data_IF_444937881830
#
_entry.id   IF_444937881830
#
_cell.length_a   1.000
_cell.length_b   1.000
_cell.length_c   1.000
_cell.angle_alpha   90.00
_cell.angle_beta   90.00
_cell.angle_gamma   90.00
#
_symmetry.space_group_name_H-M   'P 1'
#
loop_
_entity.id
_entity.type
_entity.pdbx_description
1 polymer ?
#
# COMPACT_ATOMS: atom_id res chain seq x y z
N UNK A 1 -7.50 -16.69 -31.03
CA UNK A 1 -6.79 -17.09 -29.68
C UNK A 1 -5.44 -17.18 -29.93
N UNK A 2 -4.92 -16.19 -29.87
CA UNK A 2 -3.50 -16.40 -29.38
C UNK A 2 -3.01 -16.61 -28.30
N UNK A 3 -2.52 -18.46 -27.66
CA UNK A 3 -2.13 -19.16 -26.58
C UNK A 3 -0.51 -18.49 -26.83
N UNK A 4 0.12 -17.87 -26.18
CA UNK A 4 1.43 -17.74 -26.00
C UNK A 4 1.87 -17.79 -24.60
N UNK A 5 2.72 -19.24 -25.39
CA UNK A 5 3.40 -20.25 -24.42
C UNK A 5 4.72 -19.06 -23.73
N UNK A 6 4.96 -18.86 -22.61
CA UNK A 6 6.25 -18.28 -22.03
C UNK A 6 7.55 -19.35 -21.46
N UNK A 7 8.19 -19.50 -22.10
CA UNK A 7 9.64 -20.26 -22.48
C UNK A 7 10.49 -19.78 -21.03
N UNK A 8 10.82 -20.67 -20.48
CA UNK A 8 11.98 -20.24 -19.03
C UNK A 8 13.33 -20.87 -19.75
N UNK A 9 14.13 -19.75 -19.78
CA UNK A 9 15.41 -19.99 -20.28
C UNK A 9 16.29 -19.43 -18.94
N UNK A 10 16.18 -20.67 -17.57
CA UNK A 10 17.51 -19.86 -16.93
C UNK A 10 18.47 -20.80 -17.20
N UNK A 11 19.50 -19.84 -17.54
CA UNK A 11 20.81 -19.66 -17.96
C UNK A 11 22.02 -18.43 -16.94
N UNK A 12 23.12 -18.88 -16.57
CA UNK A 12 24.25 -18.32 -16.10
C UNK A 12 24.59 -17.81 -15.29
N UNK A 13 25.48 -18.28 -14.16
CA UNK A 13 26.74 -18.23 -13.38
C UNK A 13 27.06 -17.00 -12.79
N UNK A 14 27.93 -17.38 -11.67
CA UNK A 14 28.50 -16.69 -10.86
C UNK A 14 29.97 -15.94 -11.03
N UNK A 15 30.68 -15.24 -10.93
CA UNK A 15 31.71 -14.53 -10.76
C UNK A 15 32.00 -13.32 -9.62
N UNK A 16 33.12 -13.97 -8.82
CA UNK A 16 33.99 -13.53 -8.41
C UNK A 16 34.93 -12.35 -8.66
N UNK A 17 34.78 -11.13 -7.91
CA UNK A 17 35.81 -10.16 -7.97
C UNK A 17 37.04 -9.79 -7.36
N UNK A 18 38.38 -9.88 -7.53
CA UNK A 18 39.27 -10.24 -6.98
C UNK A 18 40.26 -8.84 -7.28
N UNK A 19 40.60 -8.48 -6.41
CA UNK A 19 41.82 -7.03 -5.98
C UNK A 19 42.18 -6.28 -6.85
N UNK A 20 42.76 -5.15 -6.29
CA UNK A 20 43.14 -3.63 -5.69
C UNK A 20 44.42 -3.05 -7.00
N UNK A 21 44.56 -2.38 -7.63
CA UNK A 21 45.59 -1.52 -7.62
C UNK A 21 45.84 -0.10 -7.10
N UNK A 22 46.77 0.26 -6.36
CA UNK A 22 47.48 1.30 -5.48
C UNK A 22 47.58 2.61 -6.75
N UNK A 23 47.13 3.95 -5.68
CA UNK A 23 48.03 5.35 -6.39
C UNK A 23 49.60 5.49 -6.89
N UNK A 24 49.94 6.31 -7.44
CA UNK A 24 50.34 7.25 -7.42
C UNK A 24 50.26 8.81 -7.59
N UNK A 25 49.39 9.71 -7.31
CA UNK A 25 50.18 11.55 -7.04
C UNK A 25 50.93 12.43 -8.12
N UNK A 26 50.42 13.36 -8.20
CA UNK A 26 51.12 14.38 -8.62
C UNK A 26 51.01 15.30 -10.36
N UNK A 27 50.71 16.43 -10.88
CA UNK A 27 50.93 17.47 -11.29
C UNK A 27 52.41 17.84 -11.09
N UNK A 28 52.71 18.93 -12.13
CA UNK A 28 52.40 19.90 -12.35
C UNK A 28 51.85 20.79 -14.33
N UNK A 29 51.53 21.99 -13.89
CA UNK A 29 51.14 23.12 -15.03
C UNK A 29 52.66 23.51 -15.48
N UNK A 30 52.51 24.45 -16.91
CA UNK A 30 53.01 25.50 -17.53
C UNK A 30 52.68 25.31 -19.05
N UNK A 31 52.19 26.10 -19.81
CA UNK A 31 51.99 27.27 -20.57
C UNK A 31 53.24 27.25 -21.23
N UNK A 32 53.48 27.64 -22.40
CA UNK A 32 53.54 28.62 -23.46
C UNK A 32 53.46 28.32 -24.52
N UNK A 33 53.03 29.21 -25.57
CA UNK A 33 53.11 29.96 -27.02
C UNK A 33 54.00 29.41 -27.55
N UNK A 34 54.01 29.25 -28.99
CA UNK A 34 54.75 29.61 -30.45
C UNK A 34 54.06 29.56 -31.17
N UNK A 35 53.86 30.59 -32.10
CA UNK A 35 53.47 31.20 -33.05
C UNK A 35 54.33 30.55 -34.59
N UNK A 36 53.67 30.74 -35.18
CA UNK A 36 54.49 30.32 -36.82
C UNK A 36 53.78 30.41 -38.03
N UNK A 37 53.40 31.30 -38.88
CA UNK A 37 53.00 32.12 -39.94
C UNK A 37 52.57 30.85 -41.20
N UNK A 38 51.53 31.15 -41.93
CA UNK A 38 50.68 30.82 -43.16
C UNK A 38 52.06 30.40 -44.32
N UNK A 39 51.25 29.66 -45.02
CA UNK A 39 51.54 30.37 -46.11
C UNK A 39 50.21 30.48 -47.15
N UNK A 40 49.22 31.39 -47.70
CA UNK A 40 48.82 31.60 -48.90
C UNK A 40 48.92 30.80 -50.10
N UNK A 41 48.09 29.80 -50.55
CA UNK A 41 47.96 29.97 -52.09
C UNK A 41 46.12 29.12 -52.20
N UNK A 42 45.49 30.11 -52.44
CA UNK A 42 45.11 30.19 -54.08
C UNK A 42 44.30 29.70 -54.45
N UNK A 43 42.54 30.16 -54.41
CA UNK A 43 41.42 29.98 -55.60
C UNK A 43 41.52 28.58 -56.66
N UNK A 44 40.17 28.04 -55.93
CA UNK A 44 39.20 27.53 -57.27
C UNK A 44 38.36 27.77 -56.74
N UNK A 45 37.56 28.88 -57.82
CA UNK A 45 36.34 28.54 -57.94
C UNK A 45 35.59 27.52 -58.43
N UNK A 46 34.41 27.15 -57.68
CA UNK A 46 33.46 26.43 -58.10
C UNK A 46 32.26 26.85 -57.85
N UNK A 47 31.33 26.91 -59.12
CA UNK A 47 30.05 27.34 -59.25
C UNK A 47 29.08 26.18 -58.68
N UNK A 48 28.49 26.77 -57.48
CA UNK A 48 27.27 25.87 -56.89
C UNK A 48 26.18 26.62 -56.60
N UNK A 49 25.22 26.48 -57.69
CA UNK A 49 24.04 26.85 -57.84
C UNK A 49 23.60 26.70 -56.42
N UNK A 50 23.04 27.88 -56.17
CA UNK A 50 22.15 28.03 -55.00
C UNK A 50 20.36 27.42 -54.97
N UNK A 51 20.24 26.37 -54.61
CA UNK A 51 19.10 25.82 -54.35
C UNK A 51 18.28 26.29 -53.15
N UNK A 52 17.23 27.21 -53.74
CA UNK A 52 16.58 27.31 -52.49
C UNK A 52 16.12 26.39 -51.58
N UNK A 53 16.82 26.52 -50.13
CA UNK A 53 16.15 25.37 -49.10
C UNK A 53 15.11 25.94 -48.84
N UNK A 54 14.00 25.12 -48.89
CA UNK A 54 12.87 25.42 -48.09
C UNK A 54 13.00 25.01 -46.46
N UNK A 55 13.24 26.28 -45.74
CA UNK A 55 13.65 27.16 -44.57
C UNK A 55 12.21 25.69 -43.93
N UNK A 56 12.51 24.53 -43.45
CA UNK A 56 11.66 23.29 -42.28
C UNK A 56 11.80 24.61 -41.27
N UNK A 57 10.74 24.74 -40.44
CA UNK A 57 10.88 25.60 -39.27
C UNK A 57 11.46 24.69 -38.21
N UNK A 58 12.04 25.39 -37.20
CA UNK A 58 12.93 24.89 -36.13
C UNK A 58 12.24 23.54 -35.23
N UNK A 59 12.73 22.34 -35.41
CA UNK A 59 11.78 21.67 -34.48
C UNK A 59 12.23 22.03 -33.29
N UNK A 60 10.94 21.70 -32.05
CA UNK A 60 11.05 22.02 -30.92
C UNK A 60 12.07 21.38 -30.25
N UNK A 61 13.03 21.92 -29.51
CA UNK A 61 13.74 20.48 -28.62
C UNK A 61 13.69 20.51 -27.51
N UNK A 62 11.96 20.66 -27.50
CA UNK A 62 11.35 19.85 -26.67
C UNK A 62 10.51 19.03 -26.56
N UNK A 63 10.23 18.05 -26.27
CA UNK A 63 9.23 16.80 -25.90
C UNK A 63 8.22 17.49 -25.43
N UNK A 64 7.06 17.80 -26.02
CA UNK A 64 5.97 17.69 -25.75
C UNK A 64 5.44 16.98 -24.12
N UNK A 65 4.80 17.93 -22.62
CA UNK A 65 4.60 16.69 -21.79
C UNK A 65 3.79 15.35 -22.06
N UNK A 66 2.67 15.87 -23.12
CA UNK A 66 1.41 14.96 -23.22
C UNK A 66 2.20 13.69 -24.10
N UNK A 67 3.21 13.69 -24.58
CA UNK A 67 3.87 12.76 -25.28
C UNK A 67 4.65 11.94 -24.46
N UNK A 68 5.29 12.51 -23.27
CA UNK A 68 5.78 11.98 -22.23
C UNK A 68 4.89 11.23 -21.80
N UNK A 69 3.95 11.49 -21.38
CA UNK A 69 2.31 10.80 -20.41
C UNK A 69 2.43 9.42 -21.33
N UNK A 70 1.80 9.66 -22.85
CA UNK A 70 1.21 8.83 -23.26
C UNK A 70 2.45 7.51 -23.27
N UNK A 71 3.78 8.32 -23.27
CA UNK A 71 4.64 7.27 -23.69
C UNK A 71 4.90 6.59 -22.01
N UNK A 72 4.57 6.64 -20.80
CA UNK A 72 5.25 6.14 -19.81
C UNK A 72 3.99 5.84 -19.21
N UNK A 73 3.03 5.98 -19.19
CA UNK A 73 1.68 6.16 -18.63
C UNK A 73 1.53 4.69 -18.40
N UNK A 74 1.77 3.68 -19.84
CA UNK A 74 1.51 2.49 -19.85
C UNK A 74 2.90 1.40 -18.98
N UNK A 75 3.67 2.15 -18.49
CA UNK A 75 4.87 1.48 -17.73
C UNK A 75 4.56 1.31 -16.35
N UNK A 76 5.38 0.47 -15.55
CA UNK A 76 4.87 0.52 -14.57
C UNK A 76 5.32 1.15 -13.35
N UNK A 77 5.00 2.36 -12.28
CA UNK A 77 5.39 3.07 -11.43
C UNK A 77 6.93 2.87 -11.19
N UNK A 78 7.34 1.70 -10.84
CA UNK A 78 8.36 1.17 -10.29
C UNK A 78 9.90 1.12 -11.34
N UNK A 79 9.81 2.34 -12.01
CA UNK A 79 10.52 2.23 -13.61
C UNK A 79 10.59 4.13 -13.30
N UNK A 80 9.39 4.76 -13.03
CA UNK A 80 9.62 6.33 -12.63
C UNK A 80 10.36 6.73 -12.01
N UNK A 81 10.86 6.61 -10.77
CA UNK A 81 12.33 7.31 -10.19
C UNK A 81 13.25 7.04 -11.20
N UNK A 82 13.46 6.11 -11.81
CA UNK A 82 14.85 6.11 -13.00
C UNK A 82 14.27 6.67 -14.22
N UNK A 83 12.97 7.04 -14.98
CA UNK A 83 12.51 7.85 -15.98
C UNK A 83 13.53 9.56 -15.36
N UNK A 84 12.73 9.47 -14.11
CA UNK A 84 12.92 11.32 -13.41
C UNK A 84 14.02 11.81 -13.48
N UNK A 85 15.61 10.97 -13.98
CA UNK A 85 16.51 11.31 -13.58
C UNK A 85 16.90 11.90 -14.95
N UNK A 86 16.02 11.25 -15.97
CA UNK A 86 16.54 11.29 -17.71
C UNK A 86 16.68 12.54 -17.87
N UNK A 87 15.73 13.12 -17.49
CA UNK A 87 15.40 15.07 -17.41
C UNK A 87 14.42 15.96 -16.68
N UNK A 88 14.62 17.15 -16.90
CA UNK A 88 13.78 17.27 -15.94
C UNK A 88 11.65 17.76 -16.49
N UNK A 89 12.03 17.14 -17.75
CA UNK A 89 10.52 16.90 -18.15
C UNK A 89 10.01 15.46 -18.39
N UNK A 90 11.37 14.74 -17.96
CA UNK A 90 10.49 13.32 -17.24
C UNK A 90 9.90 13.53 -15.62
N UNK A 91 10.64 14.71 -15.21
CA UNK A 91 10.56 14.30 -13.16
C UNK A 91 9.31 15.44 -13.55
N UNK A 92 9.04 16.32 -14.02
CA UNK A 92 7.80 17.37 -13.98
C UNK A 92 6.64 16.28 -14.24
N UNK A 93 6.49 15.99 -15.51
CA UNK A 93 5.48 14.76 -15.70
C UNK A 93 5.15 13.75 -14.61
N UNK A 94 6.20 12.67 -14.32
CA UNK A 94 5.82 12.30 -12.97
C UNK A 94 5.46 12.45 -11.85
N UNK A 95 5.68 14.06 -11.59
CA UNK A 95 4.93 14.32 -10.27
C UNK A 95 3.74 15.21 -10.78
N UNK A 96 3.20 15.02 -11.88
CA UNK A 96 1.97 15.60 -12.42
C UNK A 96 0.24 15.02 -12.40
N UNK A 97 0.01 15.56 -11.73
CA UNK A 97 -1.33 15.03 -11.91
C UNK A 97 -2.18 14.49 -13.17
N UNK A 98 -1.71 14.68 -14.18
CA UNK A 98 -1.96 14.80 -15.56
C UNK A 98 -1.53 13.21 -15.80
N UNK A 99 -0.24 12.89 -15.60
CA UNK A 99 0.04 11.45 -16.03
C UNK A 99 -0.79 10.59 -15.25
N UNK A 100 -1.29 10.82 -14.24
CA UNK A 100 -2.28 10.09 -13.54
C UNK A 100 -3.71 9.73 -14.13
N UNK A 101 -4.06 10.87 -14.48
CA UNK A 101 -5.39 11.03 -15.26
C UNK A 101 -5.37 10.27 -16.53
N UNK A 102 -4.20 10.19 -17.51
CA UNK A 102 -4.05 9.51 -18.71
C UNK A 102 -3.51 7.95 -18.41
N UNK A 103 -3.10 7.49 -17.06
CA UNK A 103 -3.08 6.15 -16.75
C UNK A 103 -4.31 5.72 -16.50
N UNK A 104 -5.42 6.70 -15.77
CA UNK A 104 -6.89 5.86 -15.36
C UNK A 104 -7.44 5.64 -16.56
N UNK A 105 -7.48 6.31 -17.14
CA UNK A 105 -8.20 6.67 -19.04
C UNK A 105 -7.57 5.30 -19.34
N UNK A 106 -6.64 5.08 -19.60
CA UNK A 106 -6.15 4.03 -20.08
C UNK A 106 -6.04 2.21 -19.37
N UNK A 107 -6.71 2.49 -18.18
CA UNK A 107 -6.74 1.74 -16.99
C UNK A 107 -5.59 0.60 -16.73
N UNK A 108 -4.37 1.93 -17.02
CA UNK A 108 -3.25 0.91 -16.10
C UNK A 108 -3.23 1.74 -14.83
N UNK A 109 -3.83 0.28 -14.07
CA UNK A 109 -3.98 0.67 -12.53
C UNK A 109 -2.91 -0.13 -11.67
N UNK A 110 -2.70 0.34 -10.60
CA UNK A 110 -1.37 -0.41 -9.44
C UNK A 110 -1.85 -0.82 -8.19
N UNK A 111 -2.26 -1.56 -7.87
CA UNK A 111 -2.34 -2.07 -6.18
C UNK A 111 -1.09 -1.69 -5.43
N UNK A 112 -1.40 -0.81 -4.71
CA UNK A 112 -0.18 -0.23 -4.03
C UNK A 112 -0.69 -0.28 -2.25
N UNK A 113 0.35 -1.29 -1.32
CA UNK A 113 -0.15 -1.73 0.12
C UNK A 113 0.51 -0.36 0.74
N UNK A 114 -0.13 0.13 1.55
CA UNK A 114 0.86 1.04 2.65
C UNK A 114 0.28 0.21 3.89
N UNK A 115 1.16 0.16 4.96
CA UNK A 115 1.15 -0.54 6.38
C UNK A 115 1.78 0.87 7.21
N UNK A 116 1.09 1.13 8.12
CA UNK A 116 1.38 1.42 9.57
C UNK A 116 1.92 0.52 10.72
N UNK A 117 3.00 1.08 10.89
CA UNK A 117 3.54 0.22 11.75
C UNK A 117 4.56 0.93 13.26
N UNK A 118 4.83 0.39 14.17
CA UNK A 118 5.00 0.86 15.04
C UNK A 118 6.03 -0.29 15.96
N UNK A 119 6.75 0.31 16.71
CA UNK A 119 8.13 0.04 17.06
C UNK A 119 8.03 -0.24 18.69
N UNK A 120 8.22 -1.56 19.73
CA UNK A 120 7.67 -1.91 21.43
C UNK A 120 9.21 -1.14 21.78
N UNK A 121 9.52 -0.41 22.45
CA UNK A 121 10.35 -0.03 23.27
C UNK A 121 11.03 0.86 22.77
N UNK A 122 11.97 1.77 23.26
CA UNK A 122 11.79 2.16 24.53
C UNK A 122 10.58 3.46 24.75
N UNK A 123 10.04 3.69 23.66
CA UNK A 123 9.21 4.47 24.20
C UNK A 123 7.95 4.36 23.23
N UNK A 124 6.53 4.17 23.29
CA UNK A 124 5.34 4.58 22.45
C UNK A 124 5.58 5.28 21.18
N UNK A 125 6.34 4.68 20.32
CA UNK A 125 6.48 5.53 19.07
C UNK A 125 5.06 5.89 18.47
N UNK A 126 5.16 7.17 17.65
CA UNK A 126 3.60 7.07 16.67
C UNK A 126 3.96 6.59 15.29
N UNK A 127 3.34 5.63 15.15
CA UNK A 127 3.15 4.54 13.55
C UNK A 127 3.82 5.71 12.66
N UNK A 128 4.68 5.09 11.93
CA UNK A 128 5.37 5.19 10.69
C UNK A 128 4.55 4.72 9.81
N UNK A 129 3.75 5.68 8.10
CA UNK A 129 3.61 5.17 7.25
C UNK A 129 4.86 3.94 6.36
N UNK A 130 4.78 2.68 6.22
CA UNK A 130 5.66 2.23 4.91
C UNK A 130 5.14 2.11 4.17
N UNK A 131 5.56 2.01 2.63
CA UNK A 131 4.76 1.41 1.40
C UNK A 131 5.50 0.38 0.90
N UNK A 132 5.02 -0.62 0.72
CA UNK A 132 5.34 -1.98 0.17
C UNK A 132 5.56 -1.65 -1.49
N UNK A 133 6.68 -1.61 -2.15
CA UNK A 133 6.66 -1.02 -3.62
C UNK A 133 7.56 -2.29 -4.43
N UNK A 134 7.19 -2.25 -5.45
CA UNK A 134 8.17 -3.26 -6.55
C UNK A 134 9.18 -2.33 -6.64
N UNK A 135 10.33 -3.05 -6.61
CA UNK A 135 12.10 -2.48 -6.98
C UNK A 135 11.99 -2.60 -8.53
N UNK A 136 11.34 -3.98 -9.10
CA UNK A 136 11.65 -3.93 -10.40
C UNK A 136 10.61 -5.10 -10.53
N UNK A 137 10.49 -6.16 -11.66
CA UNK A 137 9.62 -6.70 -12.09
C UNK A 137 9.64 -7.95 -10.83
N UNK A 138 10.23 -8.34 -9.98
CA UNK A 138 10.26 -9.39 -9.13
C UNK A 138 10.33 -9.44 -7.58
N UNK A 139 11.37 -8.00 -7.41
CA UNK A 139 11.23 -7.55 -5.74
C UNK A 139 10.64 -6.49 -5.24
N UNK A 140 10.02 -7.08 -4.23
CA UNK A 140 9.47 -6.24 -3.58
C UNK A 140 9.89 -5.51 -2.32
N UNK A 141 9.98 -4.15 -2.09
CA UNK A 141 10.90 -3.54 -0.74
C UNK A 141 9.53 -2.75 0.00
N UNK A 142 9.93 -2.73 1.18
CA UNK A 142 8.78 -2.32 2.09
C UNK A 142 9.52 -1.09 2.62
N UNK A 143 9.42 0.64 1.83
CA UNK A 143 9.87 2.01 2.52
C UNK A 143 9.17 2.28 3.74
N UNK A 144 9.94 3.20 4.73
CA UNK A 144 9.34 4.54 5.27
C UNK A 144 8.68 5.77 4.43
N UNK A 145 7.98 6.49 4.18
CA UNK A 145 7.42 6.94 3.64
C UNK A 145 7.43 8.54 4.59
N UNK A 146 8.86 9.26 4.55
CA UNK A 146 9.28 10.09 4.95
C UNK A 146 8.69 11.22 4.91
N UNK A 147 7.62 11.73 3.95
CA UNK A 147 7.13 12.54 3.82
C UNK A 147 6.00 12.81 4.27
N UNK A 148 5.30 11.62 5.07
CA UNK A 148 4.03 11.40 5.95
C UNK A 148 4.55 11.45 7.62
N UNK A 149 3.19 12.36 7.81
CA UNK A 149 3.41 12.81 9.34
C UNK A 149 3.25 11.41 10.39
N UNK A 150 3.92 10.93 11.63
CA UNK A 150 3.73 10.21 12.04
C UNK A 150 2.00 10.37 12.42
N UNK A 151 1.64 8.74 12.68
CA UNK A 151 0.10 8.69 12.42
C UNK A 151 -0.10 8.24 14.76
N UNK A 152 -0.84 9.13 15.46
CA UNK A 152 -1.53 8.66 16.50
C UNK A 152 -2.08 7.09 16.40
N UNK A 153 -1.18 6.44 17.57
CA UNK A 153 -1.63 4.88 18.02
C UNK A 153 -3.39 5.07 18.13
N UNK A 154 -3.90 3.64 18.08
CA UNK A 154 -5.19 3.58 17.97
C UNK A 154 -6.53 4.23 17.12
N UNK A 155 -5.51 5.01 15.75
CA UNK A 155 -6.26 5.55 14.91
C UNK A 155 -6.56 4.40 14.05
N UNK A 156 -7.83 4.42 12.76
CA UNK A 156 -8.32 3.63 12.12
C UNK A 156 -8.34 4.29 10.95
N UNK A 157 -7.95 3.50 9.63
CA UNK A 157 -7.72 3.99 8.19
C UNK A 157 -8.97 3.38 7.43
N UNK A 158 -9.04 4.12 6.37
CA UNK A 158 -10.04 3.72 4.90
C UNK A 158 -9.57 4.22 3.88
N UNK A 159 -9.95 3.20 2.97
CA UNK A 159 -9.42 4.08 1.05
C UNK A 159 -10.33 4.05 0.89
N UNK A 160 -10.36 5.00 -0.42
CA UNK A 160 -11.32 5.69 -1.48
C UNK A 160 -10.44 5.81 -2.65
N UNK A 161 -10.34 5.32 -4.12
CA UNK A 161 -9.50 5.22 -4.69
C UNK A 161 -7.86 5.18 -4.40
N UNK A 162 -7.19 6.60 -4.96
CA UNK A 162 -6.11 6.46 -4.77
C UNK A 162 -5.72 7.24 -3.10
N UNK A 163 -6.38 7.67 -2.15
CA UNK A 163 -6.53 8.40 -1.03
C UNK A 163 -6.67 7.56 0.42
N UNK A 164 -5.98 7.79 1.43
CA UNK A 164 -6.20 7.17 2.68
C UNK A 164 -6.47 8.30 3.68
N UNK A 165 -7.90 7.66 4.10
CA UNK A 165 -8.31 8.41 5.33
C UNK A 165 -8.34 7.61 6.48
N UNK A 166 -7.42 8.84 7.36
CA UNK A 166 -6.89 8.13 8.80
C UNK A 166 -7.55 9.57 9.72
N UNK A 167 -8.31 8.50 10.62
CA UNK A 167 -8.93 9.07 11.77
C UNK A 167 -8.78 8.46 13.27
N UNK A 168 -8.87 9.61 13.80
CA UNK A 168 -8.43 9.32 15.51
C UNK A 168 -7.52 9.15 15.71
N UNK A 169 -7.45 8.26 16.98
CA UNK A 169 -6.20 8.25 17.85
C UNK A 169 -6.00 8.65 19.07
N UNK A 170 -4.99 7.88 19.77
CA UNK A 170 -4.23 8.64 21.32
C UNK A 170 -2.97 9.84 21.35
N UNK A 171 -3.26 11.05 21.69
CA UNK A 171 -2.07 11.89 21.56
C UNK A 171 -1.22 11.23 22.76
N UNK A 172 -0.03 10.66 23.00
CA UNK A 172 0.21 10.12 24.47
C UNK A 172 0.78 11.68 25.12
N UNK A 173 1.48 12.94 24.11
CA UNK A 173 1.85 13.96 24.56
C UNK A 173 1.06 14.21 25.86
N UNK A 174 -0.16 14.40 25.16
CA UNK A 174 -0.87 15.55 25.74
C UNK A 174 -2.53 14.61 26.92
N UNK A 175 -1.95 13.04 26.26
CA UNK A 175 -3.01 12.01 27.48
C UNK A 175 -4.34 12.29 26.76
N UNK A 176 -4.63 12.81 25.73
CA UNK A 176 -5.92 12.48 24.86
C UNK A 176 -6.51 11.82 24.04
N UNK A 177 -7.62 11.43 23.68
CA UNK A 177 -8.28 11.29 22.41
C UNK A 177 -8.11 12.34 21.56
N UNK A 178 -8.47 12.16 20.31
CA UNK A 178 -8.30 13.02 19.33
C UNK A 178 -9.36 12.74 18.48
N UNK A 179 -10.34 13.95 17.53
CA UNK A 179 -10.94 13.58 16.68
C UNK A 179 -10.51 14.18 15.57
N UNK A 180 -8.72 14.09 15.43
CA UNK A 180 -8.07 15.01 14.23
C UNK A 180 -8.46 13.89 12.75
N UNK A 181 -8.55 14.54 11.71
CA UNK A 181 -8.93 13.34 10.21
C UNK A 181 -7.62 13.92 9.50
N UNK A 182 -7.60 12.92 8.99
CA UNK A 182 -6.20 13.50 8.07
C UNK A 182 -6.76 12.42 6.65
N UNK A 183 -6.05 12.75 5.23
CA UNK A 183 -6.23 12.94 4.04
C UNK A 183 -4.89 12.25 3.26
N UNK A 184 -4.49 11.48 2.94
CA UNK A 184 -3.39 11.27 2.84
C UNK A 184 -3.43 10.46 0.86
N UNK A 185 -2.61 11.49 -0.17
CA UNK A 185 -2.71 11.22 -1.49
C UNK A 185 -1.57 10.45 -1.62
N UNK A 186 -2.05 9.26 -2.03
CA UNK A 186 -1.22 8.23 -2.46
C UNK A 186 -0.20 7.94 -3.61
N UNK A 187 -0.48 9.05 -4.62
CA UNK A 187 -0.38 9.60 -5.95
C UNK A 187 1.28 10.20 -5.63
N UNK A 188 1.21 11.24 -4.81
CA UNK A 188 2.32 11.84 -4.33
C UNK A 188 2.83 11.82 -2.86
N UNK A 189 2.09 11.07 -2.51
CA UNK A 189 2.40 10.88 -0.70
C UNK A 189 3.04 12.23 -0.28
N UNK A 190 1.27 12.79 0.22
CA UNK A 190 1.20 14.38 0.53
C UNK A 190 0.22 13.70 1.27
N UNK A 191 0.05 14.84 2.69
CA UNK A 191 -1.11 15.06 3.47
C UNK A 191 -1.54 16.04 3.98
N UNK A 192 -2.92 16.38 4.27
CA UNK A 192 -3.77 17.36 4.21
C UNK A 192 -4.96 17.01 5.54
N UNK A 193 -5.15 18.12 6.04
CA UNK A 193 -5.79 17.85 7.30
C UNK A 193 -7.19 18.14 7.10
N UNK A 194 -8.13 17.68 7.20
CA UNK A 194 -9.73 17.34 7.13
C UNK A 194 -10.94 18.23 8.20
N UNK A 195 -11.78 18.11 7.59
CA UNK A 195 -12.70 18.71 9.34
C UNK A 195 -12.59 17.84 10.05
N UNK A 196 -11.76 17.73 11.83
CA UNK A 196 -12.14 16.97 12.58
C UNK A 196 -13.98 16.22 12.69
N UNK A 197 -13.83 15.10 13.11
CA UNK A 197 -14.65 14.43 13.13
C UNK A 197 -15.86 15.42 14.52
N UNK A 198 -16.94 14.58 15.14
CA UNK A 198 -17.53 15.66 16.03
C UNK A 198 -17.76 15.46 17.31
N UNK A 199 -16.51 14.66 17.30
CA UNK A 199 -16.50 13.78 18.75
C UNK A 199 -14.89 13.26 18.16
N UNK A 200 -14.38 13.12 19.71
CA UNK A 200 -12.92 12.64 19.87
C UNK A 200 -13.09 11.08 20.31
N UNK A 201 -12.22 10.32 19.13
CA UNK A 201 -12.18 8.77 19.16
C UNK A 201 -10.92 8.41 19.01
N UNK A 202 -10.71 7.00 19.87
CA UNK A 202 -9.73 5.76 20.07
C UNK A 202 -9.78 4.51 19.63
N UNK A 203 -9.55 4.13 18.55
CA UNK A 203 -9.79 2.40 18.70
C UNK A 203 -11.10 2.35 18.05
N UNK A 204 -11.74 3.24 17.42
CA UNK A 204 -12.84 3.20 16.64
C UNK A 204 -12.52 2.18 15.49
N UNK A 205 -13.61 1.80 15.03
CA UNK A 205 -13.51 1.26 13.43
C UNK A 205 -14.42 2.28 12.54
N UNK A 206 -13.74 1.83 11.43
CA UNK A 206 -14.77 2.81 10.43
C UNK A 206 -14.38 1.49 8.95
N UNK A 207 -15.65 2.20 7.89
CA UNK A 207 -15.88 1.54 6.69
C UNK A 207 -16.29 2.50 5.78
N UNK A 208 -15.92 2.52 4.15
CA UNK A 208 -16.49 2.86 3.15
C UNK A 208 -18.05 2.14 2.91
N UNK A 209 -19.04 2.70 2.93
CA UNK A 209 -20.03 2.45 2.20
C UNK A 209 -20.59 3.07 1.46
N UNK A 210 -21.13 3.17 0.18
CA UNK A 210 -21.79 4.47 -0.56
C UNK A 210 -20.94 5.90 -0.54
N UNK A 211 -19.83 5.15 -0.94
CA UNK A 211 -18.93 6.51 -1.15
C UNK A 211 -18.98 7.58 0.51
N UNK A 212 -19.40 6.92 1.38
CA UNK A 212 -19.40 7.58 2.77
C UNK A 212 -18.01 6.56 4.01
N UNK A 213 -17.36 7.48 4.76
CA UNK A 213 -17.06 7.23 5.55
C UNK A 213 -17.73 6.98 6.98
N UNK A 214 -17.93 5.92 7.23
CA UNK A 214 -18.66 5.32 8.44
C UNK A 214 -17.24 5.29 9.02
N UNK A 215 -17.86 5.94 11.01
CA UNK A 215 -16.91 5.84 11.81
C UNK A 215 -17.88 5.53 13.17
N UNK A 216 -17.57 4.11 13.49
CA UNK A 216 -17.94 3.78 14.37
C UNK A 216 -17.40 3.46 15.87
N UNK A 217 -17.74 3.54 17.13
CA UNK A 217 -17.37 3.38 18.33
C UNK A 217 -15.62 4.36 18.78
N UNK A 218 -14.89 3.70 19.37
CA UNK A 218 -13.67 4.33 19.86
C UNK A 218 -13.85 5.27 20.94
N UNK A 219 -15.39 5.15 21.59
CA UNK A 219 -15.39 6.33 22.31
C UNK A 219 -16.01 5.56 23.56
N UNK A 220 -16.59 5.80 24.98
CA UNK A 220 -18.07 5.23 25.64
C UNK A 220 -19.37 5.13 24.84
N UNK A 221 -19.94 3.94 24.65
CA UNK A 221 -21.51 4.02 24.27
C UNK A 221 -22.30 5.31 24.77
N UNK A 222 -22.99 6.08 23.28
CA UNK A 222 -24.05 6.79 23.85
C UNK A 222 -24.94 7.01 23.08
N UNK A 223 -26.01 6.62 22.93
CA UNK A 223 -26.98 6.66 21.95
C UNK A 223 -27.13 7.79 20.60
N UNK A 224 -26.26 9.55 21.20
CA UNK A 224 -26.16 10.22 20.32
C UNK A 224 -25.09 10.39 19.37
N UNK A 225 -23.88 9.26 19.62
CA UNK A 225 -22.58 10.18 18.88
C UNK A 225 -21.66 8.34 18.87
N UNK A 226 -22.55 7.15 18.43
CA UNK A 226 -21.76 6.26 19.20
C UNK A 226 -21.10 5.62 17.31
N UNK A 227 -22.05 6.56 16.29
CA UNK A 227 -21.41 6.41 14.68
C UNK A 227 -21.57 7.74 14.50
N UNK A 228 -20.56 8.13 13.44
CA UNK A 228 -19.69 9.27 12.92
C UNK A 228 -19.96 8.99 11.75
N UNK A 229 -20.24 10.00 10.36
CA UNK A 229 -20.83 9.16 8.87
C UNK A 229 -20.02 10.66 8.33
N UNK A 230 -18.76 10.46 7.69
CA UNK A 230 -18.15 11.76 6.56
C UNK A 230 -18.33 11.13 5.10
N UNK A 231 -19.28 12.75 4.93
CA UNK A 231 -19.74 12.93 3.41
C UNK A 231 -18.21 13.37 2.69
N UNK A 232 -18.17 12.58 1.75
CA UNK A 232 -16.59 12.98 0.81
C UNK A 232 -16.51 14.15 0.10
N UNK A 233 -17.74 14.08 -0.57
CA UNK A 233 -18.06 15.08 -1.86
C UNK A 233 -18.49 16.45 -0.97
N UNK A 234 -19.09 16.86 0.30
CA UNK A 234 -19.49 17.76 1.25
C UNK A 234 -18.37 17.84 2.06
N UNK A 235 -17.16 17.51 2.26
CA UNK A 235 -16.43 17.60 3.45
C UNK A 235 -17.09 17.64 5.05
N UNK A 236 -18.13 16.87 4.90
CA UNK A 236 -19.01 17.22 6.33
C UNK A 236 -19.73 15.61 7.08
N UNK A 237 -19.14 15.98 8.70
CA UNK A 237 -19.63 14.86 9.22
C UNK A 237 -21.00 15.30 9.96
N UNK A 238 -21.53 14.21 9.92
CA UNK A 238 -22.74 14.08 10.68
C UNK A 238 -23.20 12.57 11.58
N UNK A 239 -23.68 13.16 12.67
CA UNK A 239 -23.80 12.11 13.85
C UNK A 239 -25.28 11.43 13.42
N UNK A 240 -24.98 9.90 13.86
CA UNK A 240 -25.86 9.11 13.33
C UNK A 240 -26.52 8.31 14.32
N UNK A 241 -27.33 9.12 15.31
CA UNK A 241 -28.06 9.03 16.43
C UNK A 241 -28.82 7.27 16.14
N UNK A 242 -28.61 6.64 16.72
CA UNK A 242 -29.33 5.14 16.78
C UNK A 242 -28.99 4.01 18.30
N UNK A 243 -29.71 3.07 18.03
CA UNK A 243 -29.35 2.05 19.07
C UNK A 243 -28.27 1.50 18.94
N UNK A 244 -27.35 1.11 20.17
CA UNK A 244 -25.99 0.19 19.81
C UNK A 244 -26.59 -1.21 20.63
N UNK A 245 -25.79 -2.36 19.83
CA UNK A 245 -26.13 -3.67 20.35
C UNK A 245 -25.88 -3.62 22.14
N UNK A 246 -26.63 -4.24 22.90
CA UNK A 246 -26.39 -3.57 24.48
C UNK A 246 -25.75 -4.74 24.87
N UNK A 247 -24.85 -5.97 23.77
CA UNK A 247 -23.63 -6.87 24.15
C UNK A 247 -22.37 -6.01 23.95
N UNK A 248 -23.12 -4.84 23.46
CA UNK A 248 -21.17 -4.25 22.67
C UNK A 248 -20.66 -3.45 24.45
N UNK A 249 -19.47 -3.77 24.76
CA UNK A 249 -18.89 -3.18 25.58
C UNK A 249 -18.23 -1.93 25.75
N UNK A 250 -18.57 -1.56 26.50
CA UNK A 250 -18.98 -0.12 27.30
C UNK A 250 -17.78 1.04 27.14
N UNK A 251 -16.99 0.57 26.83
CA UNK A 251 -15.73 1.23 26.48
C UNK A 251 -15.34 1.56 25.05
N UNK A 252 -16.05 0.83 24.36
CA UNK A 252 -16.30 1.24 22.82
C UNK A 252 -15.16 0.79 22.48
N UNK A 253 -13.89 0.65 23.00
CA UNK A 253 -12.60 0.16 22.18
C UNK A 253 -12.66 -1.25 21.17
N UNK A 254 -12.54 -0.74 19.70
CA UNK A 254 -12.22 -1.83 18.79
C UNK A 254 -11.14 -2.05 18.11
N UNK A 255 -10.16 -3.05 17.79
CA UNK A 255 -9.38 -3.64 17.48
C UNK A 255 -9.54 -4.43 15.81
N UNK A 256 -10.29 -5.13 16.26
CA UNK A 256 -10.63 -6.04 15.08
C UNK A 256 -11.79 -5.60 14.03
N UNK A 257 -12.23 -5.52 12.89
CA UNK A 257 -12.55 -4.44 12.20
C UNK A 257 -13.12 -5.18 10.91
N UNK A 258 -14.17 -5.14 9.69
CA UNK A 258 -13.75 -5.16 8.64
C UNK A 258 -15.31 -4.70 7.80
N UNK A 259 -14.82 -4.27 6.46
CA UNK A 259 -15.86 -4.32 5.35
C UNK A 259 -16.60 -5.58 5.09
N UNK A 260 -17.81 -5.76 4.66
CA UNK A 260 -18.31 -7.16 4.55
C UNK A 260 -19.93 -7.19 4.41
N UNK A 261 -20.33 -7.87 2.83
CA UNK A 261 -21.62 -7.75 2.82
C UNK A 261 -22.02 -6.08 2.72
N UNK A 262 -21.54 -5.17 2.39
CA UNK A 262 -22.23 -3.38 3.04
C UNK A 262 -22.15 -3.46 4.51
N UNK A 263 -21.61 -4.00 5.34
CA UNK A 263 -22.03 -3.74 6.92
C UNK A 263 -20.44 -3.72 7.51
N UNK A 264 -20.74 -2.76 8.83
CA UNK A 264 -19.33 -2.98 9.30
C UNK A 264 -19.39 -4.03 10.12
N UNK A 265 -18.39 -5.07 9.96
CA UNK A 265 -18.23 -6.13 11.47
C UNK A 265 -17.52 -5.72 12.34
N UNK A 266 -17.58 -5.97 13.22
CA UNK A 266 -16.55 -5.35 14.75
C UNK A 266 -16.66 -7.12 15.43
N UNK A 267 -15.12 -6.75 15.95
CA UNK A 267 -15.42 -8.66 16.37
C UNK A 267 -15.07 -7.64 18.23
N UNK A 268 -15.88 -8.02 19.05
CA UNK A 268 -15.72 -7.30 20.75
C UNK A 268 -15.54 -8.55 21.65
N UNK A 269 -14.29 -9.23 22.03
CA UNK A 269 -14.55 -10.17 23.04
C UNK A 269 -14.87 -11.60 21.97
N UNK A 270 -16.00 -11.59 23.35
CA UNK A 270 -16.94 -13.08 22.65
C UNK A 270 -18.00 -13.13 21.90
N UNK A 271 -18.18 -11.58 21.61
CA UNK A 271 -19.24 -11.58 20.60
C UNK A 271 -18.82 -11.10 19.17
N UNK A 272 -19.95 -10.92 18.54
CA UNK A 272 -19.52 -9.93 16.81
C UNK A 272 -21.23 -9.57 16.63
N UNK A 273 -20.60 -7.98 16.04
CA UNK A 273 -21.61 -7.49 15.84
C UNK A 273 -21.56 -6.88 14.15
N UNK A 274 -21.98 -6.74 13.12
CA UNK A 274 -22.53 -5.73 12.16
C UNK A 274 -23.03 -4.69 12.23
N UNK A 275 -22.92 -3.39 11.97
CA UNK A 275 -23.81 -2.64 11.45
C UNK A 275 -24.20 -2.68 10.08
N UNK A 276 -25.50 -2.02 10.11
CA UNK A 276 -26.02 -2.07 8.71
C UNK A 276 -26.36 -0.15 8.55
N UNK A 277 -25.23 0.37 7.78
CA UNK A 277 -25.97 2.01 7.57
C UNK A 277 -26.46 2.67 7.23
N UNK A 278 -27.08 1.61 5.98
CA UNK A 278 -28.25 1.81 5.27
C UNK A 278 -29.62 1.71 6.09
N UNK A 279 -29.61 0.58 6.62
CA UNK A 279 -30.89 -0.01 7.96
C UNK A 279 -30.83 1.08 9.01
N UNK A 280 -29.62 1.47 9.29
CA UNK A 280 -28.88 1.97 10.79
C UNK A 280 -29.71 0.68 11.71
N UNK A 281 -29.13 0.04 11.80
CA UNK A 281 -29.90 -0.74 12.57
C UNK A 281 -28.05 -1.87 12.54
N UNK A 282 -28.37 -2.96 13.80
CA UNK A 282 -27.07 -3.66 14.64
C UNK A 282 -27.90 -5.55 14.79
N UNK A 283 -27.25 -6.09 13.70
CA UNK A 283 -26.97 -7.65 14.07
C UNK A 283 -25.99 -8.02 15.08
N UNK A 284 -25.91 -8.93 16.27
CA UNK A 284 -25.09 -9.38 16.85
C UNK A 284 -25.39 -10.59 17.14
N UNK A 285 -24.04 -11.67 17.11
CA UNK A 285 -24.07 -13.09 17.54
C UNK A 285 -22.67 -13.37 18.43
N UNK A 286 -23.31 -14.03 19.13
CA UNK A 286 -22.55 -14.66 20.14
C UNK A 286 -21.25 -15.40 20.28
N UNK A 287 -20.70 -16.09 20.92
CA UNK A 287 -19.49 -16.76 21.20
C UNK A 287 -19.49 -18.08 20.47
N UNK A 288 -20.21 -18.47 20.61
CA UNK A 288 -20.85 -19.91 19.33
C UNK A 288 -20.68 -19.43 17.66
N UNK A 289 -20.70 -18.25 17.36
CA UNK A 289 -21.20 -17.81 16.32
C UNK A 289 -19.91 -18.33 14.81
N UNK A 290 -20.30 -18.49 14.00
CA UNK A 290 -20.01 -19.32 12.35
C UNK A 290 -18.81 -18.12 12.51
N UNK A 291 -19.44 -16.40 12.67
CA UNK A 291 -19.24 -15.27 12.20
C UNK A 291 -18.00 -15.01 12.70
N UNK A 292 -17.72 -15.25 13.83
CA UNK A 292 -16.62 -14.90 14.67
C UNK A 292 -15.56 -16.13 14.53
N UNK A 293 -15.76 -17.41 14.16
CA UNK A 293 -14.66 -18.55 14.25
C UNK A 293 -13.67 -18.08 13.75
N UNK A 294 -12.15 -18.38 13.99
CA UNK A 294 -11.11 -17.73 13.50
C UNK A 294 -10.97 -16.45 12.54
N UNK A 295 -11.65 -15.40 13.06
CA UNK A 295 -11.84 -14.28 12.55
C UNK A 295 -10.41 -13.49 13.56
N UNK A 296 -9.65 -12.95 13.43
CA UNK A 296 -8.81 -12.23 14.36
C UNK A 296 -8.06 -10.52 13.40
N UNK A 297 -7.15 -9.87 13.94
CA UNK A 297 -6.17 -9.02 13.87
C UNK A 297 -5.58 -9.45 12.69
N UNK A 298 -5.42 -10.16 12.24
CA UNK A 298 -4.17 -10.34 11.00
C UNK A 298 -5.27 -11.43 9.64
N UNK A 299 -6.63 -11.02 9.17
CA UNK A 299 -7.43 -11.11 8.77
C UNK A 299 -8.05 -9.88 7.61
N UNK A 300 -8.27 -10.69 6.25
CA UNK A 300 -8.71 -9.30 5.46
C UNK A 300 -9.99 -9.56 4.44
N UNK A 301 -10.46 -8.72 3.43
CA UNK A 301 -11.40 -9.06 2.93
C UNK A 301 -11.17 -8.99 1.66
N UNK A 302 -11.61 -9.70 0.55
CA UNK A 302 -10.93 -10.04 -1.14
C UNK A 302 -12.34 -10.49 -1.66
N UNK A 303 -13.16 -9.88 -2.36
CA UNK A 303 -14.09 -10.47 -3.01
C UNK A 303 -15.72 -10.49 -2.50
N UNK A 304 -15.59 -10.31 -1.03
CA UNK A 304 -17.08 -9.95 -0.19
C UNK A 304 -16.66 -11.49 0.52
N UNK A 305 -15.32 -11.94 0.80
CA UNK A 305 -15.04 -13.17 1.63
C UNK A 305 -14.31 -12.25 2.69
N UNK A 306 -14.05 -13.05 3.51
CA UNK A 306 -13.20 -12.42 5.09
C UNK A 306 -12.18 -13.66 4.80
N UNK A 307 -11.02 -13.53 4.88
CA UNK A 307 -9.89 -14.36 5.03
C UNK A 307 -8.99 -14.31 6.59
N UNK A 308 -8.80 -15.37 6.84
CA UNK A 308 -8.09 -15.46 8.25
C UNK A 308 -6.89 -16.45 7.93
N UNK A 309 -5.73 -16.56 8.97
CA UNK A 309 -4.46 -17.37 8.94
C UNK A 309 -5.20 -18.15 10.16
N UNK A 310 -5.13 -18.88 10.17
CA UNK A 310 -5.07 -20.12 10.90
C UNK A 310 -4.42 -21.14 11.22
N UNK A 311 -3.97 -21.63 12.66
CA UNK A 311 -2.90 -22.72 12.82
C UNK A 311 -3.06 -24.31 12.05
N UNK A 312 -2.09 -24.68 11.20
CA UNK A 312 -2.24 -25.59 9.79
C UNK A 312 -3.07 -26.91 10.67
N UNK A 313 -3.27 -27.13 11.96
CA UNK A 313 -3.29 -28.70 12.84
C UNK A 313 -5.23 -27.58 12.63
N UNK A 314 -5.71 -27.06 12.67
CA UNK A 314 -7.51 -26.93 12.81
C UNK A 314 -7.78 -27.55 11.01
N UNK A 315 -7.49 -26.70 9.79
CA UNK A 315 -8.02 -27.53 8.65
C UNK A 315 -7.05 -28.27 7.52
N UNK A 316 -5.95 -28.43 8.08
CA UNK A 316 -4.66 -29.22 7.37
C UNK A 316 -4.28 -27.64 6.32
N UNK A 317 -4.59 -27.13 7.02
CA UNK A 317 -4.87 -25.12 5.89
C UNK A 317 -4.18 -24.19 6.89
N UNK A 318 -3.03 -23.36 6.25
CA UNK A 318 -2.93 -22.49 7.07
C UNK A 318 -3.83 -21.12 6.82
N UNK A 319 -4.43 -20.90 5.74
CA UNK A 319 -5.56 -19.64 5.67
C UNK A 319 -6.91 -20.48 5.34
N UNK A 320 -8.09 -19.77 5.90
CA UNK A 320 -9.35 -20.46 5.62
C UNK A 320 -10.01 -18.99 5.50
N UNK A 321 -11.20 -19.45 4.91
CA UNK A 321 -11.96 -18.11 4.29
C UNK A 321 -13.54 -18.02 4.48
N UNK A 322 -14.15 -17.04 4.70
CA UNK A 322 -15.42 -17.33 5.33
C UNK A 322 -16.37 -16.55 4.49
N UNK A 323 -17.44 -16.93 3.97
CA UNK A 323 -19.02 -16.91 2.62
C UNK A 323 -19.86 -16.42 4.50
N UNK A 324 -20.03 -14.62 4.45
CA UNK A 324 -21.44 -14.81 4.75
C UNK A 324 -22.78 -15.18 4.11
N UNK A 325 -22.90 -15.43 2.77
CA UNK A 325 -23.99 -15.91 2.43
C UNK A 325 -23.97 -17.69 2.34
N UNK A 326 -22.96 -18.40 2.46
CA UNK A 326 -22.95 -19.65 3.64
C UNK A 326 -22.92 -19.81 4.46
N UNK A 327 -22.55 -18.73 5.71
CA UNK A 327 -22.27 -18.98 7.09
C UNK A 327 -21.40 -19.74 7.43
N UNK A 328 -20.32 -19.54 6.37
CA UNK A 328 -19.70 -21.19 6.96
C UNK A 328 -17.76 -20.84 6.43
N UNK A 329 -17.00 -21.37 7.47
CA UNK A 329 -15.74 -21.42 7.15
C UNK A 329 -15.11 -22.83 6.39
N UNK A 330 -14.03 -22.44 5.30
CA UNK A 330 -13.50 -23.20 4.40
C UNK A 330 -11.93 -23.32 4.14
N UNK A 331 -11.35 -24.35 4.50
CA UNK A 331 -10.01 -24.10 3.40
C UNK A 331 -9.93 -23.57 2.77
N UNK A 332 -8.69 -22.24 1.83
CA UNK A 332 -7.56 -22.34 1.35
C UNK A 332 -7.15 -23.19 0.78
N UNK A 333 -7.41 -24.00 -0.36
CA UNK A 333 -6.59 -25.17 -0.74
C UNK A 333 -5.70 -24.77 -2.00
N UNK A 334 -4.23 -25.57 -1.89
CA UNK A 334 -2.91 -25.55 -2.60
C UNK A 334 -1.76 -24.59 -1.97
N UNK A 335 -2.29 -24.50 -0.56
CA UNK A 335 -0.93 -24.00 0.18
C UNK A 335 -0.12 -24.67 1.25
N UNK A 336 -0.40 -26.03 0.81
CA UNK A 336 0.36 -26.88 1.51
C UNK A 336 1.99 -26.49 1.59
N UNK A 337 2.78 -26.24 0.71
CA UNK A 337 4.30 -25.63 1.62
C UNK A 337 3.82 -24.25 1.51
N UNK A 338 3.88 -23.87 3.12
CA UNK A 338 3.59 -22.74 3.51
C UNK A 338 4.78 -22.09 4.37
N UNK A 339 5.61 -20.66 4.33
CA UNK A 339 6.31 -20.10 4.82
C UNK A 339 6.70 -19.97 6.36
N UNK A 340 8.13 -20.70 7.02
CA UNK A 340 7.50 -20.35 8.67
C UNK A 340 7.72 -18.85 9.11
N UNK A 341 6.73 -18.35 9.18
CA UNK A 341 6.64 -16.96 9.65
C UNK A 341 5.49 -16.98 10.87
N UNK A 342 5.97 -15.78 11.87
CA UNK A 342 5.01 -15.80 12.95
C UNK A 342 3.83 -15.21 13.08
N UNK A 343 3.06 -16.25 12.19
CA UNK A 343 1.72 -15.63 12.02
C UNK A 343 0.80 -14.94 12.85
N UNK A 344 1.14 -14.94 14.17
CA UNK A 344 -0.05 -14.48 15.60
C UNK A 344 0.39 -13.37 15.17
N UNK A 345 1.81 -12.51 14.75
CA UNK A 345 2.14 -11.08 15.06
C UNK A 345 1.93 -10.44 13.39
N UNK A 346 2.18 -11.51 12.31
CA UNK A 346 2.05 -11.04 10.76
C UNK A 346 0.53 -10.42 10.32
N UNK A 347 0.72 -9.20 9.56
CA UNK A 347 -0.72 -8.91 8.82
C UNK A 347 -0.89 -9.18 7.17
N UNK A 348 -2.18 -9.53 7.42
CA UNK A 348 -2.44 -9.96 5.97
C UNK A 348 -3.60 -8.76 5.54
N UNK A 349 -3.38 -8.55 4.13
CA UNK A 349 -4.37 -7.52 3.56
C UNK A 349 -4.71 -8.20 2.16
N UNK A 350 -5.24 -7.80 1.62
CA UNK A 350 -6.29 -7.67 0.06
C UNK A 350 -4.87 -6.46 -0.43
N UNK A 351 -4.45 -7.04 -1.76
CA UNK A 351 -3.54 -6.37 -3.01
C UNK A 351 -3.98 -6.94 -4.61
N UNK A 352 -5.33 -5.73 -4.64
CA UNK A 352 -5.15 -6.31 -5.94
C UNK A 352 -6.37 -7.13 -6.19
N UNK A 353 -6.95 -7.87 -5.30
CA UNK A 353 -7.69 -9.44 -5.46
C UNK A 353 -6.34 -10.36 -5.00
N UNK A 354 -5.29 -10.26 -4.60
CA UNK A 354 -4.42 -11.23 -3.88
C UNK A 354 -4.42 -10.68 -2.62
N UNK A 355 -3.90 -12.12 -1.57
CA UNK A 355 -3.50 -11.99 -0.56
C UNK A 355 -1.91 -11.78 -0.07
N UNK A 356 -1.82 -10.42 0.31
CA UNK A 356 -0.09 -10.28 0.97
C UNK A 356 -0.41 -10.37 2.63
N UNK A 357 0.84 -11.20 3.03
CA UNK A 357 1.04 -11.34 4.10
C UNK A 357 2.47 -10.99 4.41
N UNK A 358 2.75 -9.50 5.46
CA UNK A 358 3.40 -9.26 6.17
C UNK A 358 4.01 -9.88 7.49
N UNK A 359 5.10 -10.12 7.40
CA UNK A 359 5.45 -11.16 8.53
C UNK A 359 6.89 -11.39 9.00
N UNK A 360 7.42 -11.78 10.45
CA UNK A 360 8.69 -11.66 10.73
C UNK A 360 8.70 -13.15 10.33
N UNK A 361 10.01 -13.62 10.10
CA UNK A 361 10.28 -15.11 10.35
C UNK A 361 10.92 -15.67 11.41
N UNK A 362 10.19 -16.90 11.43
CA UNK A 362 10.33 -17.74 13.01
C UNK A 362 11.70 -18.09 13.16
N UNK A 363 12.96 -17.19 13.34
CA UNK A 363 14.36 -17.57 13.49
C UNK A 363 14.52 -17.50 14.77
N UNK A 364 15.10 -18.14 15.66
CA UNK A 364 15.37 -18.64 16.76
C UNK A 364 16.77 -18.14 17.02
N UNK A 365 17.48 -17.27 16.17
CA UNK A 365 18.74 -17.04 16.33
C UNK A 365 18.92 -15.32 16.30
N UNK A 366 18.19 -14.53 15.38
CA UNK A 366 18.07 -13.44 15.63
C UNK A 366 17.47 -12.33 16.38
N UNK A 367 18.59 -12.23 17.35
CA UNK A 367 17.78 -10.96 18.85
C UNK A 367 17.92 -9.48 17.96
N UNK A 368 19.00 -9.44 17.30
CA UNK A 368 19.02 -8.07 17.04
C UNK A 368 18.80 -7.28 15.44
N UNK A 369 18.17 -8.40 14.82
CA UNK A 369 17.46 -8.21 13.82
C UNK A 369 16.18 -9.08 13.48
N UNK A 370 15.29 -8.13 13.15
CA UNK A 370 14.08 -8.70 12.65
C UNK A 370 13.53 -8.54 10.99
N UNK A 371 14.14 -9.43 10.64
CA UNK A 371 14.00 -9.46 9.07
C UNK A 371 12.31 -9.97 8.80
N UNK A 372 11.91 -8.76 7.52
CA UNK A 372 10.50 -9.03 7.68
C UNK A 372 9.98 -9.22 6.15
N UNK A 373 9.55 -10.02 6.21
CA UNK A 373 9.19 -10.94 4.68
C UNK A 373 7.88 -10.66 4.55
N UNK A 374 7.77 -10.62 2.97
CA UNK A 374 6.45 -10.56 2.39
C UNK A 374 5.92 -12.05 1.50
N UNK A 375 4.76 -12.26 1.80
CA UNK A 375 4.17 -13.56 0.95
C UNK A 375 3.11 -13.20 0.03
N UNK A 376 2.89 -13.23 -1.06
CA UNK A 376 2.09 -13.07 -2.28
C UNK A 376 1.46 -14.25 -2.68
N UNK A 377 0.02 -14.18 -2.33
CA UNK A 377 -0.61 -15.02 -2.37
C UNK A 377 -2.02 -15.01 -3.53
N UNK A 378 -1.83 -15.34 -5.17
CA UNK A 378 -2.87 -15.98 -5.93
C UNK A 378 -3.83 -16.24 -5.23
N UNK A 379 -5.42 -15.98 -5.53
CA UNK A 379 -6.32 -16.81 -4.99
C UNK A 379 -7.42 -17.04 -6.47
N UNK A 380 -7.57 -18.24 -6.83
CA UNK A 380 -8.42 -18.46 -8.11
C UNK A 380 -9.82 -19.19 -7.14
N UNK A 381 -10.64 -19.28 -8.09
CA UNK A 381 -11.83 -19.25 -7.61
C UNK A 381 -12.24 -20.54 -8.35
N UNK A 382 -12.43 -22.06 -8.31
CA UNK A 382 -13.10 -23.38 -8.85
C UNK A 382 -14.65 -23.03 -9.07
N UNK A 383 -15.10 -23.66 -10.22
CA UNK A 383 -16.28 -23.92 -10.34
C UNK A 383 -17.46 -24.87 -9.16
N UNK A 384 -16.26 -25.59 -8.41
CA UNK A 384 -17.06 -26.27 -7.61
C UNK A 384 -17.03 -25.46 -6.40
N UNK A 385 -16.72 -24.25 -6.50
CA UNK A 385 -17.03 -22.85 -5.34
C UNK A 385 -15.78 -23.31 -4.73
N UNK A 386 -14.62 -24.18 -4.45
CA UNK A 386 -13.61 -24.01 -3.53
C UNK A 386 -12.61 -23.08 -4.32
N UNK A 387 -12.00 -22.09 -2.96
CA UNK A 387 -10.88 -21.27 -3.08
C UNK A 387 -9.54 -22.09 -3.35
N UNK A 388 -8.52 -21.89 -4.24
CA UNK A 388 -7.51 -22.15 -4.36
C UNK A 388 -6.31 -21.05 -3.79
N UNK A 389 -5.52 -21.48 -3.39
CA UNK A 389 -4.15 -20.31 -2.94
C UNK A 389 -2.83 -20.61 -4.01
N UNK A 390 -2.51 -19.72 -4.44
CA UNK A 390 -0.91 -20.11 -4.71
C UNK A 390 0.15 -19.04 -4.52
N UNK A 391 0.98 -19.45 -3.37
CA UNK A 391 2.41 -18.80 -3.45
C UNK A 391 2.58 -18.41 -4.96
N UNK A 392 2.95 -16.98 -4.96
CA UNK A 392 3.16 -16.58 -6.35
C UNK A 392 4.97 -16.20 -5.87
N UNK A 393 5.17 -15.35 -4.50
CA UNK A 393 6.16 -14.46 -4.10
C UNK A 393 6.58 -14.49 -2.99
N UNK A 394 7.73 -14.99 -2.27
CA UNK A 394 8.11 -15.06 -0.54
C UNK A 394 9.62 -14.22 -1.18
N UNK A 395 9.29 -12.58 -0.68
CA UNK A 395 10.49 -11.97 -0.22
C UNK A 395 10.63 -11.21 0.91
N UNK A 396 12.28 -11.08 1.15
CA UNK A 396 12.60 -10.09 2.48
C UNK A 396 12.49 -8.57 1.82
N UNK A 397 11.47 -8.01 2.56
CA UNK A 397 11.25 -6.88 2.14
C UNK A 397 11.84 -5.61 3.33
N UNK A 398 11.92 -5.98 4.33
CA UNK A 398 13.02 -5.08 5.28
C UNK A 398 13.48 -6.24 6.18
N UNK A 399 14.34 -5.31 7.01
CA UNK A 399 15.08 -5.52 8.15
C UNK A 399 14.92 -4.80 9.27
N UNK A 400 14.45 -4.87 10.24
CA UNK A 400 13.98 -3.49 11.33
C UNK A 400 15.42 -4.23 12.37
N UNK A 401 15.75 -2.90 13.58
CA UNK A 401 16.57 -3.68 14.91
C UNK A 401 15.58 -3.85 15.94
N UNK A 402 14.50 -3.34 15.76
CA UNK A 402 13.58 -4.62 16.73
C UNK A 402 11.99 -4.43 16.14
N UNK A 403 11.33 -5.74 16.99
CA UNK A 403 10.28 -6.61 16.28
C UNK A 403 9.10 -5.24 15.93
N UNK A 404 8.50 -5.01 14.82
CA UNK A 404 7.82 -4.05 14.17
C UNK A 404 6.21 -4.52 14.70
N UNK A 405 5.52 -3.85 14.64
CA UNK A 405 3.90 -4.57 15.14
C UNK A 405 3.42 -3.78 14.13
N UNK A 406 2.69 -4.62 12.90
CA UNK A 406 1.69 -3.93 11.92
C UNK A 406 0.49 -3.74 12.17
N UNK A 407 0.16 -2.09 12.72
CA UNK A 407 -1.57 -1.92 13.44
C UNK A 407 -2.02 -2.21 12.33
N UNK A 408 -2.17 -1.72 10.59
CA UNK A 408 -2.98 -1.75 9.77
C UNK A 408 -2.45 -1.50 8.67
N UNK A 409 -2.71 -2.00 7.46
CA UNK A 409 -2.44 -2.32 5.91
C UNK A 409 -3.56 -1.77 5.69
N UNK A 410 -3.46 -0.52 4.14
CA UNK A 410 -4.42 -0.95 3.41
C UNK A 410 -4.10 -0.12 1.90
N UNK A 411 -4.80 -1.29 0.90
CA UNK A 411 -4.32 -0.75 -0.29
C UNK A 411 -5.04 0.07 -0.77
N UNK A 412 -4.39 1.06 -1.80
CA UNK A 412 -4.91 1.89 -2.90
C UNK A 412 -4.62 1.44 -4.38
N UNK A 413 -5.24 1.71 -4.93
CA UNK A 413 -4.95 1.56 -6.33
C UNK A 413 -4.65 2.89 -7.34
N UNK A 414 -3.65 3.18 -7.56
CA UNK A 414 -3.23 3.87 -8.43
C UNK A 414 -2.80 3.96 -10.12
#
# INVERSE_FOLDING_TARGET
>A
MASISETSDDGSNGGVPNQKPEEPHKNPQEEKENQNENPNEADEEDDHQDEEVENVPPIPRKIPPVLIENTIAPLRRCHYPKLSLLSNAFRQVISSEDLFQVRSLIGSTEPVLYTLITFKYPTFEEGRWFILQRRNNTSLKLNCVTSLPPMFLGCTAVTIGHKIYVVGGYNFRYNKTISTVLEIDCRFNTCRHLRNMKRDRCSAVAGVIDGRIYVVAGRQRRFDDWVEVFDVETERWELVPGPFSSFASSSGKFIVHVVLDNKIYIMDGDYCFAYDPRRRRWETWGPESAQRSYWHLSSCVVDDLLYAIVPREIFGASIVVYDPRGIAWRPVMGLEFWPNLVYFESKMANFGGKLVILGCYRSSFDYYRKDVWCVEVALEKHEDGQIWGKVESLSLVNAFPMSPFFELSRTVTI
#
